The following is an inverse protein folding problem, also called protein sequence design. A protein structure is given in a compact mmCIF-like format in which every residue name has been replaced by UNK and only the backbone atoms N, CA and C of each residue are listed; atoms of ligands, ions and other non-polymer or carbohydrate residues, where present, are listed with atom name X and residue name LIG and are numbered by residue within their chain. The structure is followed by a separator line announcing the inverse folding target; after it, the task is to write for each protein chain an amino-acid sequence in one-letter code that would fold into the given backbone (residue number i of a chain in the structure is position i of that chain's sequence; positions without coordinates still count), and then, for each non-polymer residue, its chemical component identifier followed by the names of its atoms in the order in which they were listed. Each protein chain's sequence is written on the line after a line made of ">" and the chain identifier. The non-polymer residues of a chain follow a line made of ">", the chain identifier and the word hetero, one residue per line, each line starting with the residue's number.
data_IF_545227972452
#
_entry.id   IF_545227972452
#
_cell.length_a   1.000
_cell.length_b   1.000
_cell.length_c   1.000
_cell.angle_alpha   90.00
_cell.angle_beta   90.00
_cell.angle_gamma   90.00
#
_symmetry.space_group_name_H-M   'P 1'
#
loop_
_entity.id
_entity.type
_entity.pdbx_description
1 polymer ?
#
# COMPACT_ATOMS: atom_id res chain seq x y z
N UNK A 1 -2.42 -42.93 55.04
CA UNK A 1 -2.61 -42.91 53.52
C UNK A 1 -2.42 -41.37 52.67
N UNK A 2 -1.62 -41.38 52.21
CA UNK A 2 -1.32 -40.28 51.22
C UNK A 2 -0.49 -39.91 50.92
N UNK A 3 0.08 -40.39 49.67
CA UNK A 3 1.23 -40.49 49.21
C UNK A 3 1.73 -39.14 48.20
N UNK A 4 3.60 -38.50 48.94
CA UNK A 4 3.79 -37.74 48.45
C UNK A 4 4.41 -38.58 47.14
N UNK A 5 4.50 -37.77 45.48
CA UNK A 5 5.46 -37.78 44.75
C UNK A 5 5.61 -36.68 43.83
N UNK A 6 6.84 -36.10 44.50
CA UNK A 6 7.78 -35.49 43.52
C UNK A 6 8.52 -36.15 42.68
N UNK A 7 8.36 -35.87 41.50
CA UNK A 7 9.85 -36.37 40.50
C UNK A 7 9.59 -35.36 39.23
N UNK A 8 10.18 -34.65 39.05
CA UNK A 8 11.53 -34.24 38.36
C UNK A 8 11.42 -34.87 36.69
N UNK A 9 10.59 -34.22 35.45
CA UNK A 9 10.58 -34.09 34.48
C UNK A 9 10.33 -32.63 34.00
N UNK A 10 11.95 -31.61 33.70
CA UNK A 10 11.90 -31.05 32.61
C UNK A 10 11.85 -31.17 31.21
N UNK A 11 10.96 -30.88 30.22
CA UNK A 11 11.46 -30.81 29.12
C UNK A 11 10.23 -29.58 28.41
N UNK A 12 10.69 -28.84 27.23
CA UNK A 12 10.14 -27.94 26.54
C UNK A 12 9.82 -26.39 27.13
N UNK A 13 10.02 -25.00 27.41
CA UNK A 13 9.59 -23.73 26.68
C UNK A 13 8.76 -23.80 25.84
N UNK A 14 7.39 -23.92 25.63
CA UNK A 14 6.40 -23.79 25.17
C UNK A 14 6.50 -22.11 25.22
N UNK A 15 6.50 -21.19 24.97
CA UNK A 15 6.29 -20.23 24.89
C UNK A 15 4.88 -20.28 23.68
N UNK A 16 3.66 -19.72 24.50
CA UNK A 16 2.36 -19.54 23.91
C UNK A 16 2.45 -18.75 22.24
N UNK A 17 2.72 -19.45 21.56
CA UNK A 17 2.66 -18.69 20.26
C UNK A 17 0.97 -18.16 19.62
N UNK A 18 0.81 -16.91 20.67
CA UNK A 18 -0.23 -16.01 20.35
C UNK A 18 -0.22 -15.76 18.65
N UNK A 19 -0.71 -16.54 18.02
CA UNK A 19 -0.75 -16.16 16.65
C UNK A 19 -1.07 -14.62 15.98
N UNK A 20 -1.94 -14.40 17.03
CA UNK A 20 -3.15 -12.82 16.98
C UNK A 20 -2.27 -11.98 17.70
N UNK A 21 -2.65 -10.80 16.92
CA UNK A 21 -1.45 -9.65 17.42
C UNK A 21 -2.53 -8.55 18.16
N UNK A 22 -2.40 -8.86 19.62
CA UNK A 22 -3.67 -8.26 20.59
C UNK A 22 -2.83 -6.69 20.32
N UNK A 23 -2.34 -6.07 19.16
CA UNK A 23 -2.01 -4.23 19.11
C UNK A 23 -3.07 -3.81 18.99
N UNK A 24 -2.85 -2.00 19.08
CA UNK A 24 -3.56 -1.52 19.04
C UNK A 24 -3.30 -0.24 18.13
N UNK A 25 -2.77 -0.80 17.37
CA UNK A 25 -1.96 0.18 16.34
C UNK A 25 -1.14 -0.63 14.93
N UNK A 26 -0.60 0.11 13.96
CA UNK A 26 0.12 -0.06 13.24
C UNK A 26 0.93 -1.52 13.59
N UNK A 27 1.23 -2.41 12.45
CA UNK A 27 2.57 -3.01 12.98
C UNK A 27 4.30 -2.66 12.62
N UNK A 28 5.04 -3.09 13.57
CA UNK A 28 6.02 -2.21 13.06
C UNK A 28 6.85 -2.07 11.35
N UNK A 29 6.18 -3.30 10.81
CA UNK A 29 6.88 -3.37 9.71
C UNK A 29 5.82 -1.99 8.81
N UNK A 30 4.39 -2.10 9.18
CA UNK A 30 3.41 -0.95 8.47
C UNK A 30 3.81 0.10 8.94
N UNK A 31 4.75 0.62 10.23
CA UNK A 31 4.95 1.93 10.13
C UNK A 31 5.97 2.07 9.62
N UNK A 32 7.24 1.44 9.90
CA UNK A 32 8.35 1.45 8.72
C UNK A 32 7.99 1.66 7.64
N UNK A 33 7.24 1.38 6.86
CA UNK A 33 6.73 1.82 5.51
C UNK A 33 6.07 2.97 5.59
N UNK A 34 5.66 3.38 5.87
CA UNK A 34 4.60 4.49 6.03
C UNK A 34 5.42 5.77 6.50
N UNK A 35 6.36 5.86 7.35
CA UNK A 35 7.16 6.61 7.56
C UNK A 35 8.39 7.03 6.35
N UNK A 36 8.47 5.90 5.92
CA UNK A 36 9.74 5.77 4.58
C UNK A 36 8.83 6.13 3.17
N UNK A 37 7.93 5.66 2.82
CA UNK A 37 6.86 6.41 2.40
C UNK A 37 6.07 7.42 1.95
N UNK A 38 5.75 8.31 3.09
CA UNK A 38 5.85 9.51 3.36
C UNK A 38 6.36 10.59 2.78
N UNK A 39 7.95 10.01 3.49
CA UNK A 39 8.57 11.09 2.94
C UNK A 39 8.66 11.34 1.58
N UNK A 40 8.72 10.07 0.62
CA UNK A 40 8.34 10.25 -0.57
C UNK A 40 7.46 10.80 -1.26
N UNK A 41 6.39 10.46 -1.20
CA UNK A 41 5.00 10.59 -1.56
C UNK A 41 5.10 12.22 -0.79
N UNK A 42 5.34 13.21 -0.03
CA UNK A 42 5.46 14.59 0.09
C UNK A 42 6.31 15.15 -0.72
N UNK A 43 7.07 14.86 -0.89
CA UNK A 43 8.16 15.44 -2.02
C UNK A 43 7.20 15.58 -3.22
N UNK A 44 6.64 14.65 -3.62
CA UNK A 44 5.92 14.50 -4.99
C UNK A 44 4.29 14.98 -5.06
N UNK A 45 3.53 15.10 -3.69
CA UNK A 45 2.55 15.89 -3.49
C UNK A 45 3.12 17.10 -3.68
N UNK A 46 3.76 17.41 -3.15
CA UNK A 46 4.15 19.00 -3.09
C UNK A 46 4.25 20.15 -4.83
N UNK A 47 5.55 18.81 -5.11
CA UNK A 47 5.65 19.36 -6.98
C UNK A 47 3.79 19.23 -7.86
N UNK A 48 3.33 18.31 -7.00
CA UNK A 48 2.23 18.50 -8.06
C UNK A 48 1.04 18.94 -7.61
N UNK A 49 1.00 19.67 -6.21
CA UNK A 49 0.27 21.04 -6.04
C UNK A 49 0.83 22.16 -6.30
N UNK A 50 2.15 22.79 -6.45
CA UNK A 50 2.77 23.89 -7.24
C UNK A 50 2.18 23.64 -8.64
N UNK A 51 2.67 22.57 -9.02
CA UNK A 51 2.29 22.56 -10.69
C UNK A 51 0.74 23.02 -10.64
N UNK A 52 -0.35 22.51 -10.22
CA UNK A 52 -1.78 22.65 -10.39
C UNK A 52 -2.25 24.47 -9.83
N UNK A 53 -1.71 24.61 -8.93
CA UNK A 53 -2.21 26.27 -8.25
C UNK A 53 -0.92 26.40 -7.36
N UNK A 54 0.35 27.11 -7.31
CA UNK A 54 0.82 27.85 -6.30
C UNK A 54 0.79 28.22 -5.50
N UNK A 55 -0.97 28.47 -4.96
CA UNK A 55 -1.13 29.25 -4.01
C UNK A 55 -1.22 27.91 -2.69
N UNK A 56 -1.61 26.84 -3.40
CA UNK A 56 -1.93 25.73 -2.45
C UNK A 56 -0.22 25.64 -1.07
N UNK A 57 -1.38 25.34 0.02
CA UNK A 57 0.36 25.14 0.89
C UNK A 57 0.65 23.75 1.04
N UNK A 58 1.68 24.08 1.57
CA UNK A 58 2.97 22.77 0.98
C UNK A 58 3.89 22.72 2.42
N UNK A 59 2.62 23.20 3.49
CA UNK A 59 3.96 22.88 4.83
C UNK A 59 3.69 21.59 5.87
N UNK A 60 2.61 21.24 5.86
CA UNK A 60 1.73 19.81 6.50
C UNK A 60 1.15 18.79 5.13
N UNK A 61 1.71 18.12 4.53
CA UNK A 61 0.88 17.30 3.42
C UNK A 61 0.61 16.07 3.86
N UNK A 62 -0.85 15.75 3.31
CA UNK A 62 -1.81 14.59 4.32
C UNK A 62 -1.36 13.63 3.51
N UNK A 63 -1.41 12.30 3.82
CA UNK A 63 -1.34 10.85 3.76
C UNK A 63 -2.25 10.73 3.05
N UNK A 64 -2.19 10.42 1.58
CA UNK A 64 -3.04 9.83 0.59
C UNK A 64 -3.08 8.52 0.42
N UNK A 65 -4.22 7.91 -0.14
CA UNK A 65 -4.68 6.59 -0.38
C UNK A 65 -5.94 7.03 -1.87
N UNK A 66 -4.90 5.66 -2.59
CA UNK A 66 -6.18 5.19 -3.82
C UNK A 66 -6.97 4.08 -3.47
N UNK A 67 -8.08 4.06 -4.20
CA UNK A 67 -8.86 2.70 -3.45
C UNK A 67 -9.35 2.56 -5.13
N UNK A 68 -9.78 1.12 -5.49
CA UNK A 68 -10.22 0.17 -6.68
C UNK A 68 -11.50 -0.56 -6.22
N UNK A 69 -12.55 0.24 -6.54
CA UNK A 69 -13.53 -0.43 -6.18
C UNK A 69 -14.23 -2.30 -6.74
N UNK A 70 -14.96 -2.70 -6.55
CA UNK A 70 -15.27 -3.67 -7.63
C UNK A 70 -15.48 -3.96 -8.81
N UNK A 71 -15.96 -4.88 -9.58
CA UNK A 71 -16.52 -4.78 -11.13
C UNK A 71 -16.17 -5.26 -12.13
N UNK A 72 -15.28 -6.75 -11.88
CA UNK A 72 -14.92 -7.61 -12.98
C UNK A 72 -14.02 -6.90 -13.35
N UNK A 73 -13.76 -7.17 -14.66
CA UNK A 73 -12.71 -6.51 -16.08
C UNK A 73 -13.09 -5.04 -15.91
N UNK A 74 -14.31 -4.68 -15.69
CA UNK A 74 -14.67 -3.58 -15.74
C UNK A 74 -13.74 -2.60 -14.63
N UNK A 75 -13.74 -2.74 -13.49
CA UNK A 75 -12.74 -1.60 -12.67
C UNK A 75 -11.70 -2.22 -12.86
N UNK A 76 -11.00 -3.40 -13.18
CA UNK A 76 -9.60 -3.36 -13.68
C UNK A 76 -9.16 -2.24 -15.15
N UNK A 77 -9.78 -2.78 -15.89
CA UNK A 77 -10.02 -1.63 -17.02
C UNK A 77 -9.55 -0.32 -16.83
N UNK A 78 -10.84 0.53 -16.00
CA UNK A 78 -11.20 1.86 -15.23
C UNK A 78 -9.90 2.23 -14.27
N UNK A 79 -9.50 1.32 -13.38
CA UNK A 79 -8.47 1.36 -12.59
C UNK A 79 -7.03 1.98 -13.31
N UNK A 80 -6.74 0.87 -14.62
CA UNK A 80 -5.45 1.10 -15.16
C UNK A 80 -5.73 2.15 -15.58
N UNK A 81 -6.50 2.20 -16.51
CA UNK A 81 -6.78 3.91 -17.25
C UNK A 81 -6.59 5.03 -16.09
N UNK A 82 -7.26 5.55 -14.92
CA UNK A 82 -6.94 6.18 -13.61
C UNK A 82 -5.42 6.13 -13.46
N UNK A 83 -4.99 5.10 -13.26
CA UNK A 83 -3.19 5.08 -12.95
C UNK A 83 -2.31 5.44 -13.89
N UNK A 84 -3.17 5.27 -14.94
CA UNK A 84 -1.63 5.70 -16.12
C UNK A 84 -1.89 6.48 -16.51
N UNK A 85 -3.08 7.61 -16.10
CA UNK A 85 -3.29 9.35 -16.58
C UNK A 85 -2.63 9.93 -14.85
N UNK A 86 -2.39 9.39 -13.90
CA UNK A 86 -1.62 9.67 -12.87
C UNK A 86 -0.34 9.62 -12.59
N UNK A 87 0.15 8.80 -13.25
CA UNK A 87 1.66 8.10 -12.96
C UNK A 87 2.37 8.76 -14.43
N UNK A 88 2.88 9.68 -13.57
CA UNK A 88 4.09 10.33 -14.57
C UNK A 88 5.44 9.51 -14.98
N UNK A 89 5.42 8.20 -15.14
CA UNK A 89 6.20 7.46 -15.97
C UNK A 89 5.28 7.56 -17.02
N UNK A 90 4.17 7.20 -17.07
CA UNK A 90 2.93 6.57 -18.12
C UNK A 90 2.42 7.42 -18.98
N UNK A 91 1.96 9.04 -18.52
CA UNK A 91 1.51 9.94 -18.91
C UNK A 91 1.71 11.25 -18.95
N UNK A 92 1.70 12.43 -19.42
CA UNK A 92 2.18 13.60 -19.47
C UNK A 92 1.00 14.66 -19.36
N UNK A 93 -0.06 14.15 -18.72
CA UNK A 93 -1.91 14.90 -18.81
C UNK A 93 -1.53 16.00 -17.46
N UNK A 94 -2.64 17.25 -17.13
CA UNK A 94 -2.39 17.78 -16.22
C UNK A 94 -2.48 17.00 -14.68
N UNK A 95 -3.06 15.72 -14.36
CA UNK A 95 -3.25 14.84 -13.35
C UNK A 95 -1.72 13.93 -13.47
N UNK A 96 -0.93 13.48 -14.04
CA UNK A 96 0.32 13.07 -14.29
C UNK A 96 1.27 13.60 -12.63
N UNK A 97 1.85 12.81 -12.34
CA UNK A 97 2.46 12.80 -11.27
C UNK A 97 2.01 12.52 -9.66
N UNK A 98 0.23 12.64 -9.36
CA UNK A 98 0.30 12.41 -8.76
C UNK A 98 0.35 10.92 -7.96
N UNK A 99 -0.14 9.93 -9.05
CA UNK A 99 0.41 8.58 -8.65
C UNK A 99 1.77 8.50 -7.16
N UNK A 100 2.91 9.19 -7.83
CA UNK A 100 4.21 9.16 -6.78
C UNK A 100 3.27 9.38 -5.73
N UNK A 101 2.55 10.48 -5.51
CA UNK A 101 2.11 10.79 -3.99
C UNK A 101 1.14 10.02 -3.03
N UNK A 102 1.05 8.79 -3.75
CA UNK A 102 -0.02 8.29 -3.06
C UNK A 102 1.05 6.76 -2.27
N UNK A 103 0.43 6.84 -0.49
CA UNK A 103 0.80 5.52 0.14
C UNK A 103 0.48 5.12 0.41
N UNK A 104 -1.19 4.39 0.31
CA UNK A 104 -1.57 3.07 0.65
C UNK A 104 -2.43 3.37 -0.68
N UNK A 105 -2.27 1.72 -1.28
CA UNK A 105 -3.36 1.51 -2.30
C UNK A 105 -4.35 0.14 -2.39
N UNK A 106 -5.23 0.45 -2.29
CA UNK A 106 -6.14 -0.59 -2.13
C UNK A 106 -7.20 -1.46 -2.88
N UNK A 107 -7.30 -2.35 -2.73
CA UNK A 107 -8.48 -2.82 -4.17
C UNK A 107 -9.06 -4.17 -3.97
N UNK A 108 -10.66 -3.79 -4.27
CA UNK A 108 -11.43 -4.92 -3.57
C UNK A 108 -11.96 -5.53 -5.14
N UNK A 109 -12.11 -7.01 -5.50
CA UNK A 109 -12.95 -7.83 -6.47
C UNK A 109 -12.04 -7.81 -7.70
N UNK A 110 -12.90 -7.05 -9.04
CA UNK A 110 -12.26 -6.67 -10.20
C UNK A 110 -10.96 -5.42 -10.01
N UNK A 111 -10.96 -4.55 -8.63
CA UNK A 111 -9.56 -3.79 -8.53
C UNK A 111 -8.25 -4.39 -7.90
N UNK A 112 -8.78 -5.60 -7.42
CA UNK A 112 -7.92 -6.37 -6.63
C UNK A 112 -7.12 -6.90 -7.29
N UNK A 113 -7.91 -7.24 -8.49
CA UNK A 113 -7.19 -7.94 -9.99
C UNK A 113 -6.16 -6.98 -10.61
N UNK A 114 -6.79 -5.97 -10.94
CA UNK A 114 -5.52 -4.66 -11.06
C UNK A 114 -4.21 -4.49 -10.11
N UNK A 115 -4.86 -4.49 -9.09
CA UNK A 115 -3.65 -4.18 -7.98
C UNK A 115 -2.42 -5.27 -7.60
N UNK A 116 -3.40 -6.42 -7.80
CA UNK A 116 -2.36 -7.60 -7.51
C UNK A 116 -1.29 -7.61 -9.38
N UNK A 117 -2.20 -7.60 -10.14
CA UNK A 117 -1.60 -7.18 -11.82
C UNK A 117 0.40 -5.87 -11.40
N UNK A 118 -0.24 -5.00 -11.27
CA UNK A 118 0.75 -4.36 -10.38
C UNK A 118 1.79 -4.62 -9.14
N UNK A 119 1.62 -5.09 -8.18
CA UNK A 119 2.48 -5.80 -7.46
C UNK A 119 2.67 -7.02 -7.48
N UNK A 120 2.44 -7.79 -8.32
CA UNK A 120 3.08 -9.74 -8.45
C UNK A 120 4.23 -9.15 -9.91
N UNK A 121 3.96 -8.00 -10.37
CA UNK A 121 5.32 -7.26 -11.63
C UNK A 121 6.38 -6.63 -10.89
N UNK A 122 6.32 -5.98 -9.58
CA UNK A 122 7.03 -5.16 -9.11
C UNK A 122 6.54 -3.37 -9.10
N UNK A 123 5.41 -3.13 -9.55
CA UNK A 123 4.80 -1.97 -9.61
C UNK A 123 5.43 -1.58 -11.09
N UNK A 124 5.14 -1.97 -12.50
CA UNK A 124 5.24 -1.04 -13.55
C UNK A 124 4.61 -0.21 -14.05
N UNK A 125 4.65 0.34 -15.00
CA UNK A 125 3.44 1.29 -15.64
C UNK A 125 2.29 0.09 -16.54
N UNK A 126 1.50 0.79 -16.51
CA UNK A 126 0.16 0.87 -17.36
C UNK A 126 0.31 -0.03 -18.35
N UNK A 127 1.18 0.97 -19.29
CA UNK A 127 1.55 0.55 -20.84
C UNK A 127 2.88 -0.31 -20.75
N UNK A 128 3.12 -0.91 -19.47
CA UNK A 128 4.20 -1.47 -19.58
C UNK A 128 3.53 -3.01 -19.29
N UNK A 129 2.36 -3.15 -18.43
CA UNK A 129 1.71 -4.27 -18.30
C UNK A 129 0.55 -4.71 -19.74
N UNK A 130 0.00 -3.99 -20.22
CA UNK A 130 -0.68 -3.64 -21.43
C UNK A 130 0.24 -4.06 -22.40
N UNK A 131 1.48 -3.98 -23.00
CA UNK A 131 2.31 -4.61 -23.81
C UNK A 131 3.22 -5.65 -23.75
N UNK A 132 3.60 -6.10 -22.15
CA UNK A 132 4.18 -7.17 -22.20
C UNK A 132 3.98 -8.68 -21.26
N UNK A 133 2.42 -8.23 -21.39
CA UNK A 133 1.59 -10.02 -20.44
C UNK A 133 0.74 -10.23 -21.77
#
# INVERSE_FOLDING_TARGET
>A
MAWSISSLLGFLTGSSVVSASPANGLSDNEESYRVSRKAVADVALKTWLEKTDSGFGTDDLPTIALTHSGGGYRSLLSSAGVVQGLDARDSDVSTSGLYQAITYQAGLSGGSWFLSSLAGNNYPTVSWLRDNL
#
